data_IF_557372694125
#
_entry.id   IF_557372694125
#
_cell.length_a   1.000
_cell.length_b   1.000
_cell.length_c   1.000
_cell.angle_alpha   90.00
_cell.angle_beta   90.00
_cell.angle_gamma   90.00
#
_symmetry.space_group_name_H-M   'P 1'
#
loop_
_entity.id
_entity.type
_entity.pdbx_description
1 polymer ?
#
# COMPACT_ATOMS: atom_id res chain seq x y z
N UNK A 1 -24.64 -23.63 -2.26
CA UNK A 1 -23.48 -22.61 -1.94
C UNK A 1 -23.80 -21.83 -3.09
N UNK A 2 -24.44 -20.63 -2.33
CA UNK A 2 -24.77 -18.92 -2.89
C UNK A 2 -23.29 -18.89 -3.11
N UNK A 3 -22.99 -18.36 -4.58
CA UNK A 3 -21.96 -17.50 -5.08
C UNK A 3 -22.21 -16.04 -4.24
N UNK A 4 -23.33 -15.82 -4.15
CA UNK A 4 -23.45 -13.88 -3.54
C UNK A 4 -23.31 -14.03 -1.77
N UNK A 5 -23.13 -15.59 -0.76
CA UNK A 5 -22.74 -15.06 0.54
C UNK A 5 -21.77 -15.08 0.54
N UNK A 6 -20.60 -15.45 0.02
CA UNK A 6 -19.40 -15.09 0.09
C UNK A 6 -18.79 -13.77 -0.78
N UNK A 7 -19.79 -12.93 -1.18
CA UNK A 7 -19.59 -11.51 -1.45
C UNK A 7 -19.92 -10.58 -0.20
N UNK A 8 -20.70 -10.93 0.17
CA UNK A 8 -21.69 -9.90 1.62
C UNK A 8 -20.34 -10.76 3.10
N UNK A 9 -19.73 -11.70 3.61
CA UNK A 9 -19.28 -11.81 4.05
C UNK A 9 -17.54 -11.17 4.09
N UNK A 10 -17.31 -11.26 2.81
CA UNK A 10 -16.24 -10.36 2.68
C UNK A 10 -16.72 -8.72 2.68
N UNK A 11 -17.21 -8.20 2.63
CA UNK A 11 -18.06 -6.68 2.82
C UNK A 11 -17.91 -6.67 4.20
N UNK A 12 -18.34 -7.30 4.64
CA UNK A 12 -18.56 -7.39 6.29
C UNK A 12 -17.29 -7.04 7.00
N UNK A 13 -16.02 -7.98 6.46
CA UNK A 13 -14.65 -8.02 7.23
C UNK A 13 -13.92 -7.27 6.75
N UNK A 14 -14.10 -6.38 5.51
CA UNK A 14 -13.50 -4.82 5.09
C UNK A 14 -14.17 -3.86 5.84
N UNK A 15 -15.65 -3.61 5.99
CA UNK A 15 -16.42 -2.54 6.53
C UNK A 15 -15.36 -2.36 8.07
N UNK A 16 -15.76 -3.79 8.85
CA UNK A 16 -15.13 -4.23 10.21
C UNK A 16 -13.62 -3.65 10.47
N UNK A 17 -12.83 -4.25 9.35
CA UNK A 17 -11.34 -3.59 9.73
C UNK A 17 -11.39 -2.04 9.68
N UNK A 18 -11.97 -1.21 8.48
CA UNK A 18 -12.09 -0.02 8.39
C UNK A 18 -12.52 0.33 9.69
N UNK A 19 -13.62 0.55 10.34
CA UNK A 19 -14.56 0.82 11.66
C UNK A 19 -13.31 0.57 12.80
N UNK A 20 -12.73 -0.63 12.87
CA UNK A 20 -11.66 -0.77 13.70
C UNK A 20 -10.66 -0.22 13.68
N UNK A 21 -10.03 0.39 12.07
CA UNK A 21 -8.60 1.12 12.77
C UNK A 21 -9.07 2.78 13.16
N UNK A 22 -10.09 2.73 12.26
CA UNK A 22 -11.02 4.68 12.63
C UNK A 22 -11.23 4.41 14.51
N UNK A 23 -11.89 3.73 14.98
CA UNK A 23 -11.88 3.98 16.17
C UNK A 23 -10.86 3.65 17.15
N UNK A 24 -10.22 2.74 16.69
CA UNK A 24 -9.11 2.60 17.76
C UNK A 24 -7.55 2.47 17.15
N UNK A 25 -6.87 3.30 16.32
CA UNK A 25 -5.75 3.65 15.63
C UNK A 25 -4.83 3.96 16.58
N UNK A 26 -4.75 4.25 17.61
CA UNK A 26 -3.91 4.00 18.84
C UNK A 26 -3.22 3.25 19.18
N UNK A 27 -3.87 1.60 18.77
CA UNK A 27 -3.35 0.38 18.65
C UNK A 27 -2.38 0.44 18.19
N UNK A 28 -2.33 0.70 17.01
CA UNK A 28 -1.01 0.49 15.61
C UNK A 28 0.13 1.48 15.68
N UNK A 29 -0.66 2.38 16.37
CA UNK A 29 0.50 3.66 16.34
C UNK A 29 1.30 3.91 17.94
N UNK A 30 0.58 3.40 18.95
CA UNK A 30 1.37 3.73 19.94
C UNK A 30 1.49 5.14 20.44
N UNK A 31 2.27 5.10 21.24
CA UNK A 31 2.89 6.12 21.42
C UNK A 31 3.67 7.11 20.35
N UNK A 32 3.36 6.91 19.25
CA UNK A 32 3.59 7.89 18.18
C UNK A 32 2.62 8.75 18.13
N UNK A 33 2.27 10.18 17.39
CA UNK A 33 1.43 10.46 16.93
C UNK A 33 0.91 10.84 16.13
N UNK A 34 -0.29 10.50 15.76
CA UNK A 34 -1.07 10.07 14.44
C UNK A 34 -1.07 11.80 13.30
N UNK A 35 -0.31 12.12 12.78
CA UNK A 35 -0.33 12.89 11.90
C UNK A 35 -2.01 13.39 11.31
N UNK A 36 -2.27 14.95 11.05
CA UNK A 36 -3.64 15.12 10.41
C UNK A 36 -3.00 14.37 9.18
N UNK A 37 -2.38 14.00 8.08
CA UNK A 37 -2.17 13.24 6.96
C UNK A 37 -2.54 12.03 7.19
N UNK A 38 -2.55 11.37 8.32
CA UNK A 38 -2.62 9.66 8.50
C UNK A 38 -4.16 10.03 8.96
N UNK A 39 -5.00 10.89 9.78
CA UNK A 39 -6.01 11.29 10.24
C UNK A 39 -6.99 10.97 8.92
N UNK A 40 -6.42 11.83 8.14
CA UNK A 40 -7.24 12.24 6.69
C UNK A 40 -7.41 10.98 6.62
N UNK A 41 -6.64 9.99 5.86
CA UNK A 41 -6.61 8.49 5.58
C UNK A 41 -6.93 7.47 6.46
N UNK A 42 -7.25 8.01 7.67
CA UNK A 42 -7.86 6.66 8.77
C UNK A 42 -9.36 6.41 8.37
N UNK A 43 -9.91 8.35 8.24
CA UNK A 43 -11.21 8.31 8.72
C UNK A 43 -12.13 8.67 7.05
N UNK A 44 -11.49 8.92 6.21
CA UNK A 44 -12.35 9.47 4.71
C UNK A 44 -12.88 7.99 4.07
N UNK A 45 -14.23 8.37 3.58
CA UNK A 45 -14.85 8.27 2.70
C UNK A 45 -14.49 7.08 1.43
N UNK A 46 -15.21 6.23 1.22
CA UNK A 46 -14.25 5.80 0.11
C UNK A 46 -14.46 5.71 -1.20
N UNK A 47 -13.14 6.04 -1.97
CA UNK A 47 -12.79 6.32 -2.84
C UNK A 47 -14.03 6.28 -4.12
N UNK A 48 -14.82 7.09 -4.66
CA UNK A 48 -15.66 6.66 -5.00
C UNK A 48 -15.39 6.14 -6.53
N UNK A 49 -14.62 6.07 -7.18
CA UNK A 49 -13.85 4.98 -8.85
C UNK A 49 -13.25 4.02 -7.82
N UNK A 50 -12.76 3.38 -6.94
CA UNK A 50 -11.85 2.27 -6.22
C UNK A 50 -12.70 1.51 -6.03
N UNK A 51 -12.32 0.20 -6.30
CA UNK A 51 -12.66 -1.12 -5.70
C UNK A 51 -11.98 -1.88 -4.37
N UNK A 52 -12.05 -1.32 -3.43
CA UNK A 52 -11.75 -1.69 -2.12
C UNK A 52 -11.87 -3.82 -1.91
N UNK A 53 -11.05 -4.25 -1.36
CA UNK A 53 -10.68 -5.06 -0.94
C UNK A 53 -10.12 -6.35 -1.68
N UNK A 54 -10.38 -7.60 -1.98
CA UNK A 54 -9.94 -8.67 -2.96
C UNK A 54 -8.89 -8.23 -4.10
N UNK A 55 -10.05 -7.27 -4.83
CA UNK A 55 -9.28 -6.81 -6.04
C UNK A 55 -8.46 -5.24 -5.81
N UNK A 56 -8.15 -5.25 -4.85
CA UNK A 56 -7.14 -4.57 -4.69
C UNK A 56 -6.04 -4.28 -3.57
N UNK A 57 -4.88 -4.64 -3.78
CA UNK A 57 -3.88 -5.45 -2.91
C UNK A 57 -2.63 -4.80 -2.74
N UNK A 58 -1.77 -4.92 -1.89
CA UNK A 58 -0.63 -5.04 -2.10
C UNK A 58 0.08 -6.50 -2.96
N UNK A 59 0.68 -5.77 -3.99
CA UNK A 59 0.93 -6.39 -4.79
C UNK A 59 2.75 -7.44 -4.94
N UNK A 60 3.34 -5.94 -4.56
CA UNK A 60 5.11 -6.52 -5.15
C UNK A 60 6.21 -5.54 -4.72
N UNK A 61 7.04 -5.85 -4.45
CA UNK A 61 8.61 -4.38 -4.16
C UNK A 61 9.54 -5.25 -5.92
N UNK A 62 9.36 -3.50 -6.46
CA UNK A 62 10.38 -3.96 -7.48
C UNK A 62 11.36 -3.13 -6.68
N UNK A 63 12.73 -4.02 -7.12
CA UNK A 63 14.25 -3.52 -6.25
C UNK A 63 15.47 -3.37 -7.67
N UNK A 64 16.42 -3.13 -7.04
CA UNK A 64 17.74 -3.36 -8.15
C UNK A 64 18.82 -2.90 -6.97
N UNK A 65 19.91 -3.67 -6.72
CA UNK A 65 20.78 -3.42 -5.97
C UNK A 65 21.91 -2.50 -6.49
N UNK A 66 22.59 -1.57 -5.82
CA UNK A 66 23.84 -1.09 -6.42
C UNK A 66 24.73 -2.27 -6.56
N UNK A 67 25.05 -1.82 -7.84
CA UNK A 67 26.12 -2.85 -8.58
C UNK A 67 25.58 -4.79 -9.01
N UNK A 68 24.27 -4.94 -8.89
CA UNK A 68 23.60 -5.84 -9.65
C UNK A 68 23.41 -5.58 -10.73
N UNK A 69 23.56 -5.80 -11.82
CA UNK A 69 23.66 -5.56 -13.49
C UNK A 69 22.24 -4.40 -13.88
N UNK A 70 21.85 -4.99 -14.67
CA UNK A 70 20.63 -3.17 -15.32
C UNK A 70 18.90 -4.08 -14.76
N UNK A 71 18.86 -5.15 -14.54
CA UNK A 71 17.45 -5.97 -14.56
C UNK A 71 16.65 -5.55 -13.44
N UNK A 72 15.98 -4.79 -13.28
CA UNK A 72 14.98 -4.69 -12.26
C UNK A 72 14.34 -5.76 -11.76
N UNK A 73 14.58 -6.48 -10.50
CA UNK A 73 13.73 -7.55 -9.89
C UNK A 73 12.23 -7.35 -9.31
N UNK A 74 11.69 -7.94 -9.44
CA UNK A 74 10.15 -8.02 -9.04
C UNK A 74 9.84 -9.36 -7.77
N UNK A 75 9.66 -8.98 -6.55
CA UNK A 75 9.55 -9.51 -5.39
C UNK A 75 7.94 -9.74 -5.09
N UNK A 76 7.06 -10.33 -5.43
CA UNK A 76 5.86 -10.44 -5.31
C UNK A 76 5.78 -10.76 -3.68
N UNK A 77 4.42 -9.90 -3.16
CA UNK A 77 4.61 -10.14 -1.20
C UNK A 77 3.49 -10.82 -1.43
N UNK A 78 3.41 -11.82 -0.67
CA UNK A 78 2.90 -12.87 -0.92
C UNK A 78 3.02 -13.53 1.32
N UNK A 79 1.67 -14.39 1.60
CA UNK A 79 1.98 -14.43 2.62
C UNK A 79 3.24 -14.98 3.29
N UNK A 80 4.33 -15.66 2.13
CA UNK A 80 5.09 -17.13 2.28
C UNK A 80 6.68 -15.67 2.68
N UNK A 81 6.48 -14.61 1.77
CA UNK A 81 7.19 -13.57 1.86
C UNK A 81 6.90 -12.32 2.39
N UNK A 82 6.14 -12.31 3.18
CA UNK A 82 5.77 -11.02 4.18
C UNK A 82 6.94 -10.54 4.52
N UNK A 83 7.79 -11.62 5.66
CA UNK A 83 8.60 -10.81 6.20
C UNK A 83 9.98 -10.56 5.83
N UNK A 84 10.47 -10.77 4.44
CA UNK A 84 11.41 -10.45 3.41
C UNK A 84 11.27 -9.63 2.99
N UNK A 85 9.70 -8.92 2.18
CA UNK A 85 9.23 -7.91 1.87
C UNK A 85 9.75 -6.56 2.86
N UNK A 86 8.93 -7.06 3.98
CA UNK A 86 8.99 -6.06 5.06
C UNK A 86 10.02 -5.67 5.77
N UNK A 87 11.24 -6.61 5.80
CA UNK A 87 12.97 -6.07 5.61
C UNK A 87 13.55 -5.79 4.48
N UNK A 88 13.04 -6.07 3.33
CA UNK A 88 13.20 -4.67 2.36
C UNK A 88 13.06 -3.32 2.39
N UNK A 89 11.76 -3.14 2.53
CA UNK A 89 11.53 -1.78 2.65
C UNK A 89 11.97 -1.44 4.16
N UNK A 90 12.50 -2.01 5.28
CA UNK A 90 13.07 -1.49 6.54
C UNK A 90 14.11 -1.37 6.10
N UNK A 91 14.95 -1.76 5.09
CA UNK A 91 16.74 -1.67 4.70
C UNK A 91 16.55 -0.53 4.00
N UNK A 92 15.52 -0.18 3.10
CA UNK A 92 15.47 0.67 2.30
C UNK A 92 14.92 2.11 3.27
N UNK A 93 14.82 1.96 4.29
CA UNK A 93 14.99 3.26 5.22
C UNK A 93 13.07 3.38 5.44
N UNK A 94 12.20 2.62 5.05
CA UNK A 94 10.84 2.42 5.47
C UNK A 94 10.61 2.38 6.88
N UNK A 95 9.56 2.91 7.30
CA UNK A 95 9.33 3.04 8.65
C UNK A 95 8.79 1.48 8.75
N UNK A 96 9.32 0.70 10.30
CA UNK A 96 8.32 -0.32 10.85
C UNK A 96 8.74 -0.08 12.04
N UNK A 97 7.05 -0.58 12.82
CA UNK A 97 7.19 -0.30 14.11
C UNK A 97 6.43 -1.64 14.62
N UNK A 98 6.73 -2.21 15.72
CA UNK A 98 6.16 -2.99 16.18
C UNK A 98 7.29 -4.65 16.17
N UNK A 99 7.44 -5.05 14.95
CA UNK A 99 8.14 -6.04 14.96
C UNK A 99 9.49 -5.53 15.38
N UNK A 100 10.03 -6.90 16.64
CA UNK A 100 11.25 -6.80 16.76
C UNK A 100 12.19 -7.56 16.45
N UNK A 101 11.65 -8.33 15.50
CA UNK A 101 12.55 -8.96 14.35
C UNK A 101 13.53 -8.70 13.13
N UNK A 102 12.72 -7.11 13.30
CA UNK A 102 12.85 -6.49 11.91
C UNK A 102 13.79 -5.39 12.25
N UNK A 103 14.06 -4.82 13.73
CA UNK A 103 14.65 -3.57 13.92
C UNK A 103 15.87 -4.09 13.75
N UNK A 104 16.18 -2.90 12.53
CA UNK A 104 17.63 -2.61 12.07
C UNK A 104 18.41 -3.17 11.37
N UNK A 105 17.47 -4.03 10.54
CA UNK A 105 18.25 -4.91 9.35
C UNK A 105 19.42 -3.86 8.98
N UNK A 106 20.69 -4.70 8.22
CA UNK A 106 21.92 -3.70 7.96
C UNK A 106 21.31 -2.67 6.57
N UNK A 107 21.50 -1.48 6.28
CA UNK A 107 21.23 -1.06 5.28
C UNK A 107 21.57 -1.74 4.31
N UNK A 108 21.09 -1.54 2.69
CA UNK A 108 21.19 -2.31 1.75
C UNK A 108 21.18 -1.15 0.77
N UNK A 109 22.50 -0.83 0.21
CA UNK A 109 22.89 0.13 -1.51
C UNK A 109 21.52 -0.11 -2.40
N UNK A 110 20.35 -0.14 -1.99
CA UNK A 110 19.84 0.14 -3.64
C UNK A 110 20.07 0.85 -4.24
N UNK A 111 19.81 0.83 -5.39
CA UNK A 111 19.66 1.71 -6.93
C UNK A 111 18.27 2.19 -6.86
N UNK A 112 17.49 1.44 -7.08
CA UNK A 112 15.75 1.66 -7.46
C UNK A 112 14.85 0.86 -6.40
N UNK A 113 13.99 1.46 -5.26
CA UNK A 113 13.16 0.46 -4.88
C UNK A 113 12.08 1.10 -5.20
N UNK A 114 10.81 0.31 -5.51
CA UNK A 114 9.38 0.80 -5.58
C UNK A 114 8.35 -0.36 -4.91
N UNK A 115 7.75 0.25 -4.07
CA UNK A 115 6.31 -0.64 -3.33
C UNK A 115 5.07 -0.55 -3.64
N UNK A 116 4.67 -1.45 -4.66
CA UNK A 116 3.36 -1.34 -5.46
C UNK A 116 2.29 -2.13 -4.69
N UNK A 117 1.27 -1.72 -4.92
CA UNK A 117 -0.60 -2.06 -5.01
C UNK A 117 -0.96 -1.61 -6.66
N UNK A 118 -1.58 -2.80 -6.91
CA UNK A 118 -2.46 -3.68 -7.71
C UNK A 118 -3.94 -2.82 -7.10
N UNK A 119 -4.43 -1.95 -8.23
CA UNK A 119 -5.95 -1.42 -7.54
C UNK A 119 -6.54 -1.44 -8.88
N UNK A 120 -8.18 -2.12 -8.38
CA UNK A 120 -9.38 -2.21 -9.91
C UNK A 120 -10.02 -0.42 -9.40
N UNK A 121 -10.34 0.10 -10.61
CA UNK A 121 -10.79 0.88 -11.04
C UNK A 121 -11.77 0.62 -11.23
N UNK A 122 -13.40 0.90 -11.24
CA UNK A 122 -14.58 1.06 -11.05
C UNK A 122 -15.50 2.41 -11.86
N UNK A 123 -15.38 2.62 -12.80
CA UNK A 123 -15.76 4.15 -13.41
C UNK A 123 -17.85 3.44 -13.39
N UNK A 124 -18.50 4.19 -12.54
CA UNK A 124 -19.52 3.90 -12.65
C UNK A 124 -20.52 5.08 -13.59
N UNK A 125 -19.13 5.51 -14.35
CA UNK A 125 -20.66 6.76 -14.57
C UNK A 125 -20.78 6.84 -16.33
N UNK A 126 -20.97 5.46 -16.82
CA UNK A 126 -21.17 4.90 -17.88
C UNK A 126 -22.67 3.91 -18.26
N UNK A 127 -22.94 3.57 -18.94
CA UNK A 127 -24.08 2.55 -18.72
C UNK A 127 -23.42 0.87 -19.70
N UNK A 128 -21.61 1.06 -19.43
CA UNK A 128 -20.93 0.09 -19.43
C UNK A 128 -20.34 0.29 -17.98
N UNK A 129 -20.21 -0.93 -18.00
CA UNK A 129 -19.03 -1.16 -16.56
C UNK A 129 -17.33 -1.17 -17.27
N UNK A 130 -17.07 0.01 -17.25
CA UNK A 130 -15.30 -0.15 -17.48
C UNK A 130 -14.42 -0.25 -16.34
N UNK A 131 -14.10 -1.41 -15.99
CA UNK A 131 -13.46 -1.66 -15.04
C UNK A 131 -12.23 -1.68 -15.84
N UNK A 132 -11.04 -0.78 -15.40
CA UNK A 132 -9.41 -0.88 -15.47
C UNK A 132 -9.19 -1.18 -14.24
N UNK A 133 -7.84 -1.74 -14.88
CA UNK A 133 -6.85 -2.10 -13.61
C UNK A 133 -5.21 -1.57 -13.73
N UNK A 134 -4.51 -1.11 -12.69
CA UNK A 134 -3.33 -0.69 -12.88
C UNK A 134 -2.55 -0.65 -11.37
N UNK A 135 -1.58 0.06 -11.31
CA UNK A 135 -0.63 -0.40 -10.56
C UNK A 135 -0.30 1.44 -10.13
N UNK A 136 -0.60 1.59 -8.43
CA UNK A 136 0.31 2.60 -7.97
C UNK A 136 1.36 2.17 -7.43
N UNK A 137 2.62 3.48 -7.34
CA UNK A 137 3.92 2.98 -6.79
C UNK A 137 4.49 4.06 -5.54
N UNK A 138 4.95 3.70 -4.82
CA UNK A 138 5.41 4.67 -3.77
C UNK A 138 7.08 4.17 -3.60
N UNK A 139 7.95 4.97 -3.17
CA UNK A 139 9.59 4.73 -2.65
C UNK A 139 9.02 3.95 -0.76
N UNK A 140 10.35 3.25 -0.58
CA UNK A 140 10.32 2.66 0.71
C UNK A 140 9.73 3.67 1.77
N UNK A 141 10.31 4.67 1.70
CA UNK A 141 10.66 5.97 2.69
C UNK A 141 9.36 6.65 2.75
N UNK A 142 8.58 6.52 1.95
CA UNK A 142 7.41 6.83 2.29
C UNK A 142 6.27 5.95 2.35
N UNK A 143 6.74 4.69 2.79
CA UNK A 143 5.61 3.58 3.78
C UNK A 143 6.38 3.60 4.87
N UNK A 144 5.19 3.31 6.03
CA UNK A 144 5.01 3.35 7.42
C UNK A 144 4.26 1.68 7.89
N UNK A 145 4.95 0.67 8.39
CA UNK A 145 4.29 -0.41 8.58
C UNK A 145 4.21 -0.71 9.98
N UNK A 146 3.23 -1.37 10.63
CA UNK A 146 3.32 -1.08 11.95
C UNK A 146 2.27 -2.95 12.10
N UNK A 147 3.06 -3.12 13.54
CA UNK A 147 2.22 -4.62 13.62
C UNK A 147 1.27 -4.38 14.47
N UNK A 148 0.11 -4.88 13.84
CA UNK A 148 -1.11 -5.16 14.49
C UNK A 148 -1.57 -5.65 16.25
N UNK A 149 -1.56 -5.06 16.76
CA UNK A 149 -2.44 -5.38 18.17
C UNK A 149 -2.46 -6.86 18.45
N UNK A 150 -1.76 -7.76 19.00
CA UNK A 150 -1.95 -9.01 19.55
C UNK A 150 -3.10 -9.44 20.14
N UNK A 151 -3.51 -8.48 21.16
CA UNK A 151 -4.72 -8.35 21.76
C UNK A 151 -6.16 -8.77 21.09
N UNK A 152 -6.45 -8.29 19.95
CA UNK A 152 -7.20 -8.05 18.99
C UNK A 152 -7.54 -9.48 18.61
N UNK A 153 -6.48 -9.97 17.66
CA UNK A 153 -6.12 -11.33 17.27
C UNK A 153 -4.79 -12.15 17.25
N UNK A 154 -4.76 -12.82 17.88
CA UNK A 154 -3.09 -13.34 18.41
C UNK A 154 -3.02 -14.13 17.06
N UNK A 155 -3.85 -14.58 16.06
CA UNK A 155 -3.63 -15.91 15.18
C UNK A 155 -3.24 -15.07 13.98
N UNK A 156 -3.91 -13.84 13.77
CA UNK A 156 -3.96 -13.38 12.36
C UNK A 156 -3.63 -11.86 12.44
N UNK A 157 -1.88 -11.14 12.79
CA UNK A 157 -1.88 -10.03 13.27
C UNK A 157 -2.36 -9.26 12.36
N UNK A 158 -3.28 -8.06 12.68
CA UNK A 158 -3.60 -7.14 11.66
C UNK A 158 -2.95 -5.88 11.74
N UNK A 159 -2.24 -6.48 10.85
CA UNK A 159 -0.81 -5.40 10.40
C UNK A 159 -1.13 -4.21 9.47
N UNK A 160 -1.05 -3.06 9.81
CA UNK A 160 -1.22 -1.92 9.42
C UNK A 160 -0.04 -1.16 8.36
N UNK A 161 -0.03 -0.99 6.75
CA UNK A 161 0.71 -0.08 6.15
C UNK A 161 -0.18 1.11 5.20
N UNK A 162 0.65 1.81 5.60
CA UNK A 162 0.52 3.68 4.88
C UNK A 162 1.81 3.83 3.72
N UNK A 163 1.29 4.13 2.50
CA UNK A 163 2.03 4.25 1.89
C UNK A 163 1.61 5.78 1.19
N UNK A 164 2.42 6.59 1.46
CA UNK A 164 2.45 7.86 0.94
C UNK A 164 2.68 8.24 -0.53
N UNK A 165 2.17 9.22 -0.84
CA UNK A 165 2.32 10.17 -2.48
C UNK A 165 2.72 8.88 -3.64
N UNK A 166 1.64 7.88 -3.72
CA UNK A 166 1.22 6.56 -4.46
C UNK A 166 1.08 7.79 -6.12
N UNK A 167 2.25 6.90 -6.80
CA UNK A 167 1.76 7.28 -8.64
C UNK A 167 1.79 6.24 -9.34
N UNK A 168 0.57 6.17 -10.49
CA UNK A 168 0.48 5.49 -11.69
C UNK A 168 1.72 4.88 -12.07
N UNK A 169 2.52 3.50 -12.38
CA UNK A 169 3.29 3.01 -13.19
C UNK A 169 3.22 2.17 -14.12
N UNK A 170 1.58 2.32 -14.46
CA UNK A 170 0.95 1.13 -15.88
C UNK A 170 0.56 2.04 -16.68
N UNK A 171 0.49 1.88 -18.00
CA UNK A 171 0.34 2.33 -19.19
C UNK A 171 -1.45 2.53 -18.43
N UNK A 172 -2.26 1.88 -18.23
CA UNK A 172 -3.41 1.56 -17.86
C UNK A 172 -4.05 3.31 -16.56
N UNK A 173 -2.96 3.31 -16.03
CA UNK A 173 -3.30 4.21 -15.13
C UNK A 173 -2.82 5.74 -15.03
N UNK A 174 -1.97 5.64 -16.22
CA UNK A 174 -1.26 6.85 -16.63
C UNK A 174 -2.14 7.36 -17.74
N UNK A 175 -3.18 6.86 -18.51
CA UNK A 175 -3.94 7.14 -19.32
C UNK A 175 -5.21 7.61 -18.75
N UNK A 176 -5.27 7.14 -17.41
CA UNK A 176 -6.54 7.26 -16.18
C UNK A 176 -6.42 8.54 -16.00
N UNK A 177 -7.95 9.95 -16.28
CA UNK A 177 -7.63 10.73 -16.64
C UNK A 177 -7.74 11.06 -14.83
N UNK A 178 -8.70 9.72 -14.02
CA UNK A 178 -8.95 10.31 -12.17
C UNK A 178 -7.34 10.14 -11.73
N UNK A 179 -6.68 9.57 -12.06
CA UNK A 179 -5.74 8.51 -11.38
C UNK A 179 -4.48 9.58 -11.45
N UNK A 180 -4.46 9.33 -13.05
CA UNK A 180 -2.42 9.80 -13.69
C UNK A 180 -1.72 10.97 -13.62
N UNK A 181 -2.82 12.17 -13.36
CA UNK A 181 -2.01 13.31 -12.49
C UNK A 181 -2.32 13.89 -11.21
N UNK A 182 -2.24 12.78 -10.27
CA UNK A 182 -2.61 12.73 -8.65
C UNK A 182 -1.30 11.97 -8.16
N UNK A 183 -1.01 12.46 -7.13
CA UNK A 183 -0.33 11.54 -5.86
C UNK A 183 -1.54 10.85 -4.95
N UNK A 184 -1.28 9.59 -4.65
CA UNK A 184 -2.72 9.14 -3.89
C UNK A 184 -1.82 8.44 -2.30
N UNK A 185 -2.11 8.43 -1.28
CA UNK A 185 -1.93 7.81 -0.11
C UNK A 185 -3.13 6.75 0.02
N UNK A 186 -2.48 5.55 0.89
CA UNK A 186 -2.97 4.47 0.77
C UNK A 186 -3.10 3.61 2.06
N UNK A 187 -4.42 3.14 2.60
CA UNK A 187 -4.28 2.21 3.89
C UNK A 187 -4.23 0.95 3.41
N UNK A 188 -3.22 0.54 4.23
CA UNK A 188 -3.48 -1.55 3.70
C UNK A 188 -3.77 -2.15 5.14
N UNK A 189 -4.28 -3.01 5.27
CA UNK A 189 -4.55 -3.87 5.92
C UNK A 189 -4.17 -5.34 5.59
N UNK A 190 -3.44 -5.84 6.18
CA UNK A 190 -3.16 -7.53 6.40
C UNK A 190 -3.90 -8.06 6.78
N UNK A 191 -5.12 -9.01 6.06
CA UNK A 191 -6.56 -9.53 5.79
C UNK A 191 -6.32 -11.33 5.77
N UNK A 192 -5.61 -12.15 6.76
CA UNK A 192 -5.10 -13.36 6.88
C UNK A 192 -4.82 -14.05 5.46
N UNK A 193 -4.60 -15.75 5.60
CA UNK A 193 -3.19 -16.61 5.37
C UNK A 193 -4.48 -17.01 3.81
N UNK A 194 -5.71 -16.97 3.79
CA UNK A 194 -6.86 -17.10 2.49
C UNK A 194 -6.44 -16.60 0.79
N UNK A 195 -5.42 -15.92 0.87
CA UNK A 195 -5.19 -14.77 -0.06
C UNK A 195 -3.43 -15.23 -0.59
N UNK A 196 -3.41 -15.22 -1.80
CA UNK A 196 -2.15 -15.23 -2.48
C UNK A 196 -1.07 -13.85 -2.25
N UNK A 197 -2.33 -13.09 -1.99
CA UNK A 197 -1.84 -11.28 -1.66
C UNK A 197 -2.80 -10.77 0.06
N UNK A 198 -1.85 -10.54 1.54
CA UNK A 198 -2.69 -10.51 2.56
C UNK A 198 -3.17 -9.22 2.50
N UNK A 199 -2.25 -8.27 1.78
CA UNK A 199 -2.52 -7.17 2.24
C UNK A 199 -3.60 -5.98 1.29
N UNK A 200 -5.00 -5.73 1.93
CA UNK A 200 -5.77 -5.72 1.18
C UNK A 200 -5.99 -4.17 1.58
N UNK A 201 -6.15 -3.14 0.32
CA UNK A 201 -6.26 -1.93 0.24
C UNK A 201 -8.02 -1.92 1.00
N UNK A 202 -7.79 -0.61 2.44
CA UNK A 202 -8.72 -0.17 3.42
C UNK A 202 -9.50 0.92 2.47
N UNK A 203 -8.51 2.03 2.37
CA UNK A 203 -8.43 3.68 1.84
C UNK A 203 -7.42 4.20 0.82
N UNK A 204 -8.89 5.10 0.35
CA UNK A 204 -7.20 5.28 -0.63
C UNK A 204 -7.64 7.38 -0.58
N UNK A 205 -7.01 8.41 -0.14
CA UNK A 205 -7.13 9.48 -0.58
C UNK A 205 -5.82 10.49 -1.64
N UNK A 206 -6.81 11.70 -2.47
CA UNK A 206 -5.65 12.44 -3.35
C UNK A 206 -5.37 13.09 -2.42
N UNK A 207 -3.63 12.99 -2.26
CA UNK A 207 -2.89 13.56 -1.73
C UNK A 207 -2.28 15.00 -2.56
N UNK A 208 -2.66 15.00 -3.42
CA UNK A 208 -2.07 16.63 -4.34
C UNK A 208 -1.84 15.86 -5.69
N UNK A 209 -1.29 17.23 -6.82
CA UNK A 209 -1.13 16.92 -8.12
C UNK A 209 0.38 15.97 -8.27
N UNK A 210 0.29 15.35 -8.93
CA UNK A 210 1.43 15.03 -9.72
C UNK A 210 1.90 15.75 -11.04
N UNK A 211 2.70 16.55 -10.52
CA UNK A 211 3.64 17.46 -11.77
C UNK A 211 5.35 16.80 -11.73
N UNK A 212 5.13 16.16 -13.37
CA UNK A 212 6.70 15.45 -13.61
C UNK A 212 7.60 16.49 -13.38
N UNK A 213 7.40 18.06 -13.18
CA UNK A 213 7.91 19.40 -12.98
C UNK A 213 9.16 19.07 -12.01
N UNK A 214 10.71 18.57 -12.84
CA UNK A 214 11.66 18.97 -12.16
C UNK A 214 11.61 19.28 -10.48
N UNK A 215 12.38 17.59 -10.18
CA UNK A 215 13.04 17.68 -8.78
C UNK A 215 13.40 16.40 -8.56
N UNK A 216 14.31 16.24 -9.62
CA UNK A 216 15.52 14.59 -9.00
C UNK A 216 16.63 14.47 -9.87
N UNK A 217 16.47 15.39 -11.42
CA UNK A 217 17.26 15.36 -12.26
C UNK A 217 18.86 16.43 -12.19
N UNK A 218 18.92 17.29 -11.42
CA UNK A 218 19.68 18.09 -10.51
C UNK A 218 20.94 18.05 -10.08
N UNK A 219 21.10 16.57 -9.05
CA UNK A 219 22.16 16.42 -8.53
C UNK A 219 22.91 15.68 -8.82
N UNK A 220 23.17 14.96 -10.03
CA UNK A 220 24.03 14.17 -10.95
C UNK A 220 24.96 14.47 -11.87
N UNK A 221 25.05 16.53 -12.04
CA UNK A 221 26.09 16.55 -12.79
C UNK A 221 26.52 18.47 -12.40
N UNK A 222 26.96 18.70 -11.49
CA UNK A 222 28.02 19.18 -11.17
C UNK A 222 29.59 19.11 -11.05
N UNK A 223 30.03 19.45 -12.14
CA UNK A 223 32.13 18.72 -12.60
C UNK A 223 32.72 19.11 -11.42
#
# INVERSE_FOLDING_TARGET
MDPDSKSDFKSCKLAGAKSLIKEESHLWFGTEPISPRDHQLISCDDTAFAAFGKSSYLSSVYHLKHGEGEMIQNTRWTCENDIACKKMVAQAGGGIRGFPHLIQPPPVNWLHMKVNVSLTVSAARSSELNVSWGILSTRPTRTRIFEGPSELCPIHPLDVMIMYDCTPSTENFIQQPLIASRKWDILLMKMCEDYDYPWVVLSMVDSGSYSEVEHEHRECYSI
#
